data_IF_640778762833
#
_entry.id   IF_640778762833
#
_cell.length_a   1.000
_cell.length_b   1.000
_cell.length_c   1.000
_cell.angle_alpha   90.00
_cell.angle_beta   90.00
_cell.angle_gamma   90.00
#
_symmetry.space_group_name_H-M   'P 1'
#
loop_
_entity.id
_entity.type
_entity.pdbx_description
1 polymer ?
#
# COMPACT_ATOMS: atom_id res chain seq x y z
N UNK A 1 -9.90 13.85 5.64
CA UNK A 1 -8.44 13.60 5.22
C UNK A 1 -7.63 14.86 5.15
N UNK A 2 -6.74 15.23 6.25
CA UNK A 2 -5.78 15.91 5.68
C UNK A 2 -5.42 16.42 4.62
N UNK A 3 -5.14 17.56 4.28
CA UNK A 3 -4.13 17.70 2.84
C UNK A 3 -2.74 17.15 3.28
N UNK A 4 -1.93 16.78 2.21
CA UNK A 4 -0.32 17.03 2.80
C UNK A 4 0.05 18.32 2.60
N UNK A 5 1.13 18.32 3.52
CA UNK A 5 2.45 19.46 3.98
C UNK A 5 3.11 19.37 2.56
N UNK A 6 3.20 21.03 2.44
CA UNK A 6 3.41 21.26 0.85
C UNK A 6 4.78 20.67 0.90
N UNK A 7 6.24 20.40 2.00
CA UNK A 7 7.02 19.71 1.44
C UNK A 7 7.26 18.33 1.62
N UNK A 8 6.03 17.40 1.94
CA UNK A 8 5.73 16.33 1.32
C UNK A 8 5.24 16.31 0.21
N UNK A 9 4.27 16.66 0.08
CA UNK A 9 4.01 16.78 -1.74
C UNK A 9 5.13 17.05 -2.77
N UNK A 10 5.93 18.11 -2.11
CA UNK A 10 6.94 18.27 -3.15
C UNK A 10 8.01 17.16 -3.19
N UNK A 11 8.63 16.49 -2.47
CA UNK A 11 9.24 14.88 -2.13
C UNK A 11 9.03 14.02 -2.97
N UNK A 12 7.14 13.88 -2.20
CA UNK A 12 6.68 12.51 -3.37
C UNK A 12 6.96 13.17 -5.15
N UNK A 13 6.65 14.40 -5.18
CA UNK A 13 6.39 14.59 -6.94
C UNK A 13 7.92 14.15 -7.18
N UNK A 14 8.98 14.95 -6.76
CA UNK A 14 10.03 14.98 -7.14
C UNK A 14 10.51 13.30 -6.94
N UNK A 15 10.48 12.54 -6.34
CA UNK A 15 10.53 11.18 -6.12
C UNK A 15 9.60 10.30 -7.22
N UNK A 16 8.71 10.94 -7.57
CA UNK A 16 7.49 10.38 -8.41
C UNK A 16 8.54 10.60 -10.19
N UNK A 17 8.88 11.93 -10.43
CA UNK A 17 9.37 12.57 -11.66
C UNK A 17 10.70 12.03 -11.99
N UNK A 18 11.47 11.99 -11.09
CA UNK A 18 12.79 11.22 -11.00
C UNK A 18 12.78 9.63 -11.38
N UNK A 19 12.27 8.53 -11.14
CA UNK A 19 11.32 7.48 -11.30
C UNK A 19 10.48 6.89 -12.51
N UNK A 20 9.44 8.27 -12.74
CA UNK A 20 8.33 7.67 -13.77
C UNK A 20 8.50 8.96 -15.06
N UNK A 21 9.49 9.82 -14.97
CA UNK A 21 8.90 11.06 -15.80
C UNK A 21 7.68 11.89 -14.82
N UNK A 22 7.74 13.00 -15.59
CA UNK A 22 6.93 13.85 -15.55
C UNK A 22 5.65 13.87 -15.08
N UNK A 23 4.82 14.16 -14.40
CA UNK A 23 3.48 14.17 -14.05
C UNK A 23 2.76 15.06 -15.58
N UNK A 24 3.09 16.22 -16.04
CA UNK A 24 2.20 16.54 -16.36
C UNK A 24 1.04 17.49 -15.79
N UNK A 25 -0.24 17.03 -16.94
CA UNK A 25 -2.10 17.28 -17.11
C UNK A 25 -2.37 16.37 -16.13
N UNK A 26 -1.48 15.10 -15.81
CA UNK A 26 -2.55 13.56 -15.47
C UNK A 26 -2.78 13.96 -13.80
N UNK A 27 -3.94 13.33 -13.17
CA UNK A 27 -4.46 13.66 -12.22
C UNK A 27 -3.76 12.33 -11.24
N UNK A 28 -3.61 13.50 -9.87
CA UNK A 28 -2.40 12.91 -8.92
C UNK A 28 -3.51 12.19 -8.00
N UNK A 29 -3.44 10.85 -7.43
CA UNK A 29 -3.90 11.13 -6.10
C UNK A 29 -2.92 10.35 -5.01
N UNK A 30 -3.82 11.28 -3.87
CA UNK A 30 -2.84 11.36 -2.79
C UNK A 30 -3.08 10.58 -1.85
N UNK A 31 -1.75 9.45 -1.17
CA UNK A 31 -2.51 8.56 -0.59
C UNK A 31 -1.73 8.92 1.42
N UNK A 32 -2.86 8.33 2.58
CA UNK A 32 -1.88 8.73 3.54
C UNK A 32 -2.31 7.40 4.36
N UNK A 33 -1.47 6.54 4.63
CA UNK A 33 -1.63 5.24 5.55
C UNK A 33 -0.65 5.32 6.72
N UNK A 34 -1.24 5.73 8.43
CA UNK A 34 -0.71 5.80 9.26
C UNK A 34 -0.19 4.68 9.70
N UNK A 35 0.60 4.74 10.18
CA UNK A 35 1.48 3.24 11.15
C UNK A 35 0.45 3.06 12.64
N UNK A 36 0.38 2.09 13.40
CA UNK A 36 -0.24 1.64 14.65
C UNK A 36 0.82 1.12 15.61
N UNK A 37 0.46 1.32 16.85
CA UNK A 37 0.99 0.77 17.88
C UNK A 37 -0.40 0.52 18.80
N UNK A 38 -0.09 -0.85 19.70
CA UNK A 38 -0.87 -1.98 20.26
C UNK A 38 -0.48 -1.05 21.60
N UNK A 39 -1.91 -0.43 22.37
CA UNK A 39 -1.69 0.31 23.37
C UNK A 39 -2.07 -0.83 25.01
N UNK A 40 -2.76 -1.63 24.29
CA UNK A 40 -3.11 -2.72 25.58
C UNK A 40 -3.46 -4.16 24.54
N UNK A 41 -3.46 -5.28 25.37
CA UNK A 41 -3.60 -6.22 24.73
C UNK A 41 -2.68 -7.59 24.75
N UNK A 42 -0.68 -6.90 24.86
CA UNK A 42 -0.22 -7.68 25.21
C UNK A 42 0.28 -9.28 24.29
N UNK A 43 -0.23 -8.58 22.84
CA UNK A 43 0.05 -9.78 21.75
C UNK A 43 -0.78 -10.79 21.83
N UNK A 44 -2.28 -10.13 22.42
CA UNK A 44 -2.70 -11.73 22.37
C UNK A 44 -3.89 -11.48 21.17
N UNK A 45 -3.70 -10.58 20.19
CA UNK A 45 -4.99 -10.48 18.79
C UNK A 45 -4.43 -12.00 17.84
N UNK A 46 -3.50 -12.39 18.29
CA UNK A 46 -3.06 -13.62 17.05
C UNK A 46 -3.53 -14.62 17.69
N UNK A 47 -4.16 -14.92 18.81
CA UNK A 47 -4.27 -16.26 19.62
C UNK A 47 -6.03 -15.77 19.99
N UNK A 48 -6.57 -14.47 18.86
CA UNK A 48 -8.54 -14.61 19.50
C UNK A 48 -8.12 -13.23 20.37
N UNK A 49 -7.55 -13.32 21.15
CA UNK A 49 -7.66 -12.36 22.07
C UNK A 49 -7.99 -10.31 21.54
N UNK A 50 -8.15 -9.76 22.52
CA UNK A 50 -9.21 -8.56 22.30
C UNK A 50 -7.61 -7.66 22.65
N UNK A 51 -7.58 -6.66 21.62
CA UNK A 51 -6.71 -5.51 21.39
C UNK A 51 -7.03 -4.09 21.33
N UNK A 52 -6.31 -3.08 22.23
CA UNK A 52 -6.95 -1.23 22.11
C UNK A 52 -5.29 -1.01 21.21
N UNK A 53 -5.25 -0.59 20.11
CA UNK A 53 -4.61 -0.31 19.07
C UNK A 53 -5.07 1.32 18.33
N UNK A 54 -3.89 2.07 18.14
CA UNK A 54 -3.87 3.50 17.80
C UNK A 54 -3.39 3.93 16.92
N UNK A 55 -3.93 4.98 15.83
CA UNK A 55 -3.02 5.38 14.87
C UNK A 55 -1.83 6.06 15.57
N UNK A 56 -0.59 6.37 14.78
CA UNK A 56 0.75 7.33 15.19
C UNK A 56 0.18 8.48 14.24
N UNK A 57 1.29 9.16 14.67
CA UNK A 57 2.03 10.55 13.31
C UNK A 57 3.12 9.87 12.81
N UNK A 58 3.69 8.78 12.63
CA UNK A 58 4.08 7.98 11.40
C UNK A 58 3.74 7.62 10.27
N UNK A 59 3.79 7.59 9.45
CA UNK A 59 2.66 6.89 8.03
C UNK A 59 3.70 6.84 6.62
N UNK A 60 2.67 6.11 5.80
CA UNK A 60 3.03 6.01 4.25
C UNK A 60 2.31 7.20 3.95
N UNK A 61 3.41 8.23 2.97
CA UNK A 61 2.35 9.06 2.39
C UNK A 61 3.12 9.04 1.00
N UNK A 62 2.37 8.54 0.15
CA UNK A 62 2.44 8.36 -1.32
C UNK A 62 1.55 9.25 -2.34
N UNK A 63 2.14 8.90 -3.64
CA UNK A 63 1.12 10.16 -4.64
C UNK A 63 1.24 8.92 -6.19
N UNK A 64 -0.11 8.56 -6.19
CA UNK A 64 -0.29 7.73 -7.00
C UNK A 64 -1.03 8.03 -8.87
N UNK A 65 -0.49 7.66 -9.81
CA UNK A 65 -1.17 8.63 -10.84
C UNK A 65 -1.36 7.13 -12.20
N UNK A 66 -2.59 7.26 -12.86
CA UNK A 66 -2.90 6.19 -13.70
C UNK A 66 -2.03 6.28 -14.70
N UNK A 67 -1.89 4.95 -15.22
CA UNK A 67 -0.94 4.77 -16.48
C UNK A 67 -1.89 4.15 -17.75
N UNK A 68 -1.74 3.69 -18.65
CA UNK A 68 -2.48 2.67 -19.96
C UNK A 68 -1.60 1.90 -20.22
N UNK A 69 -1.09 1.35 -19.23
CA UNK A 69 -0.25 -0.01 -18.90
C UNK A 69 -1.05 -1.05 -18.49
N UNK A 70 -0.58 -2.16 -18.26
CA UNK A 70 -0.89 -3.17 -17.03
C UNK A 70 -0.36 -3.60 -16.43
N UNK A 71 0.45 -2.69 -15.98
CA UNK A 71 2.19 -2.70 -14.87
C UNK A 71 1.61 -1.90 -13.62
N UNK A 72 1.72 -2.21 -12.42
CA UNK A 72 2.21 -1.84 -11.36
C UNK A 72 3.43 -1.73 -10.88
N UNK A 73 4.12 -0.15 -10.84
CA UNK A 73 5.09 0.69 -10.66
C UNK A 73 5.65 0.97 -9.09
N UNK A 74 6.58 0.59 -8.68
CA UNK A 74 6.66 1.06 -7.14
C UNK A 74 7.97 2.00 -6.98
N UNK A 75 8.01 2.97 -6.21
CA UNK A 75 9.30 3.64 -6.18
C UNK A 75 8.98 4.12 -4.45
N UNK A 76 9.77 3.23 -3.54
CA UNK A 76 9.89 3.68 -2.41
C UNK A 76 11.37 4.59 -2.35
N UNK A 77 11.37 5.67 -1.52
CA UNK A 77 12.32 6.15 -0.92
C UNK A 77 13.91 5.53 -0.61
N UNK A 78 14.42 5.54 -1.20
CA UNK A 78 15.65 4.72 -1.03
C UNK A 78 16.00 3.61 -1.05
N UNK A 79 15.18 2.76 -1.89
CA UNK A 79 15.08 1.50 -2.40
C UNK A 79 14.35 1.55 -3.98
N UNK A 80 15.52 0.49 -4.35
CA UNK A 80 15.26 0.00 -5.75
C UNK A 80 14.09 0.34 -6.01
N UNK A 81 13.52 0.62 -7.09
CA UNK A 81 12.31 0.45 -8.10
C UNK A 81 11.82 -0.73 -8.62
N UNK A 82 10.50 -0.86 -8.52
CA UNK A 82 10.28 -2.65 -8.55
C UNK A 82 8.95 -1.86 -9.67
N UNK A 83 8.78 -3.21 -10.23
CA UNK A 83 6.67 -3.54 -11.17
C UNK A 83 6.26 -4.72 -10.63
N UNK A 84 4.91 -4.84 -10.68
CA UNK A 84 4.59 -6.34 -11.31
C UNK A 84 3.57 -6.16 -12.34
N UNK A 85 3.45 -7.20 -12.97
CA UNK A 85 2.18 -7.21 -14.42
C UNK A 85 0.77 -7.66 -13.38
N UNK A 86 0.13 -6.71 -14.23
CA UNK A 86 -1.67 -7.46 -13.48
C UNK A 86 -2.37 -8.39 -14.65
N UNK A 87 -1.46 -9.07 -15.49
CA UNK A 87 -1.69 -10.10 -16.49
C UNK A 87 -1.59 -11.63 -15.19
N UNK A 88 -1.53 -11.77 -14.79
CA UNK A 88 -2.05 -12.45 -13.33
C UNK A 88 -1.77 -12.43 -11.77
N UNK A 89 -2.46 -11.99 -11.27
CA UNK A 89 -2.76 -11.80 -9.66
C UNK A 89 -2.17 -13.05 -8.59
N UNK A 90 -2.07 -14.37 -9.22
CA UNK A 90 -1.77 -15.48 -8.44
C UNK A 90 -0.86 -15.29 -7.67
N UNK A 91 -0.93 -16.31 -6.99
CA UNK A 91 0.35 -15.89 -5.61
C UNK A 91 1.86 -16.21 -6.67
N UNK A 92 2.80 -15.34 -6.26
CA UNK A 92 3.99 -15.80 -7.03
C UNK A 92 5.08 -16.49 -6.19
N UNK A 93 5.73 -17.30 -6.48
CA UNK A 93 6.82 -18.11 -5.26
C UNK A 93 7.82 -17.35 -5.00
N UNK A 94 7.91 -16.50 -6.59
CA UNK A 94 9.24 -15.93 -7.08
C UNK A 94 9.82 -14.75 -5.84
N UNK A 95 8.26 -14.33 -5.83
CA UNK A 95 7.67 -12.96 -5.30
C UNK A 95 7.70 -12.72 -3.52
N UNK A 96 7.50 -13.90 -2.58
CA UNK A 96 7.98 -14.31 -0.97
C UNK A 96 8.47 -13.15 -0.15
N UNK A 97 8.12 -12.44 0.13
CA UNK A 97 9.07 -12.22 1.42
C UNK A 97 9.74 -10.68 0.43
N UNK A 98 8.92 -9.94 -0.50
CA UNK A 98 9.06 -9.27 -1.15
C UNK A 98 7.98 -7.90 -1.20
N UNK A 99 8.29 -6.94 -1.15
CA UNK A 99 7.09 -5.59 -1.73
C UNK A 99 6.40 -6.45 -3.01
N UNK A 100 6.94 -6.69 -3.68
CA UNK A 100 6.13 -6.99 -5.20
C UNK A 100 5.29 -8.08 -4.41
N UNK A 101 5.13 -8.95 -3.66
CA UNK A 101 3.87 -9.80 -3.29
C UNK A 101 2.88 -9.09 -2.69
N UNK A 102 3.20 -7.78 -1.72
CA UNK A 102 2.38 -7.00 -1.01
C UNK A 102 1.65 -6.53 -1.80
N UNK A 103 1.77 -5.80 -3.24
CA UNK A 103 1.19 -5.06 -3.96
C UNK A 103 0.06 -5.87 -4.68
N UNK A 104 1.15 -7.33 -5.56
CA UNK A 104 0.47 -8.18 -6.37
C UNK A 104 -1.26 -8.28 -4.94
N UNK A 105 -0.87 -9.15 -3.98
CA UNK A 105 -1.82 -9.81 -2.95
C UNK A 105 -3.43 -8.64 -2.41
N UNK A 106 -2.86 -7.35 -2.68
CA UNK A 106 -3.58 -6.31 -2.68
C UNK A 106 -4.25 -5.93 -3.96
N UNK A 107 -3.78 -6.24 -4.83
CA UNK A 107 -4.40 -6.41 -6.49
C UNK A 107 -5.13 -7.24 -6.72
N UNK A 108 -4.92 -8.25 -5.97
CA UNK A 108 -5.86 -9.66 -6.18
C UNK A 108 -7.44 -8.99 -5.35
N UNK A 109 -6.95 -8.80 -4.28
CA UNK A 109 -8.25 -8.59 -3.14
C UNK A 109 -9.18 -7.32 -3.32
N UNK A 110 -8.31 -6.47 -3.98
CA UNK A 110 -9.20 -5.14 -4.88
C UNK A 110 -10.20 -5.59 -6.20
N UNK A 111 -9.47 -6.53 -6.95
CA UNK A 111 -9.83 -7.00 -8.37
C UNK A 111 -11.13 -8.08 -7.80
N UNK A 112 -11.48 -8.68 -6.57
CA UNK A 112 -11.88 -9.65 -6.43
C UNK A 112 -12.93 -8.70 -6.20
N UNK A 113 -13.54 -7.26 -5.91
CA UNK A 113 -14.46 -6.72 -5.50
C UNK A 113 -15.38 -6.66 -6.69
N UNK A 114 -14.55 -7.07 -8.09
CA UNK A 114 -15.68 -7.37 -9.51
C UNK A 114 -15.20 -6.25 -10.20
N UNK A 115 -13.58 -5.30 -10.27
CA UNK A 115 -13.44 -4.35 -10.78
C UNK A 115 -12.48 -4.70 -11.71
N UNK A 116 -12.18 -4.29 -12.76
CA UNK A 116 -10.82 -4.37 -13.78
C UNK A 116 -9.61 -4.16 -13.22
N UNK A 117 -8.27 -4.52 -12.49
CA UNK A 117 -7.43 -3.93 -12.58
C UNK A 117 -6.78 -3.04 -13.73
N UNK A 118 -6.16 -1.93 -13.35
CA UNK A 118 -5.41 -0.69 -14.27
C UNK A 118 -4.32 -0.45 -13.99
N UNK A 119 -2.61 -0.30 -14.57
CA UNK A 119 -1.80 0.04 -14.45
C UNK A 119 -1.40 1.69 -13.73
N UNK A 120 -0.71 1.51 -12.58
CA UNK A 120 -0.59 3.00 -12.00
C UNK A 120 0.66 3.35 -11.81
N UNK A 121 1.31 4.07 -11.54
CA UNK A 121 2.87 4.54 -11.36
C UNK A 121 2.82 5.08 -9.62
N UNK A 122 2.93 4.56 -8.55
CA UNK A 122 3.18 5.05 -7.35
C UNK A 122 4.37 5.20 -6.66
N UNK A 123 4.71 6.32 -6.05
CA UNK A 123 5.78 6.94 -5.42
C UNK A 123 5.61 7.22 -3.78
N UNK A 124 6.11 6.79 -2.81
CA UNK A 124 5.71 6.80 -1.62
C UNK A 124 7.34 6.95 -0.58
N UNK A 125 6.88 7.72 0.43
CA UNK A 125 7.56 8.04 1.57
C UNK A 125 7.17 7.36 2.82
N UNK A 126 8.25 6.35 3.23
CA UNK A 126 8.01 5.36 4.77
C UNK A 126 8.30 6.42 6.05
N UNK A 127 7.53 7.55 7.00
CA UNK A 127 7.96 7.45 8.46
C UNK A 127 8.16 6.25 9.17
N UNK A 128 7.26 5.41 8.82
CA UNK A 128 6.77 4.28 9.89
C UNK A 128 8.66 3.30 10.06
N UNK A 129 9.00 3.02 11.06
CA UNK A 129 9.99 2.65 11.35
C UNK A 129 9.86 1.22 11.01
N UNK A 130 10.84 0.62 10.49
CA UNK A 130 10.98 -1.13 10.32
C UNK A 130 11.48 -1.78 10.77
N UNK A 131 10.62 -3.08 11.32
CA UNK A 131 10.75 -3.89 12.39
C UNK A 131 11.09 -3.47 13.90
N UNK A 132 10.18 -2.12 13.80
CA UNK A 132 9.93 -1.87 15.25
C UNK A 132 8.43 -2.32 15.89
N UNK A 133 7.81 -3.10 14.97
CA UNK A 133 6.75 -3.43 15.70
C UNK A 133 5.50 -2.23 15.25
N UNK A 134 5.23 -1.26 14.76
CA UNK A 134 4.74 -0.57 13.96
C UNK A 134 3.71 -0.84 12.87
N UNK A 135 3.89 -1.81 12.70
CA UNK A 135 3.39 -2.65 11.08
C UNK A 135 3.63 -1.42 10.07
N UNK A 136 5.07 -1.11 9.22
CA UNK A 136 5.40 -0.86 8.21
C UNK A 136 4.42 -1.20 7.03
N UNK A 137 4.42 -2.95 7.17
CA UNK A 137 3.80 -3.51 6.15
C UNK A 137 2.05 -3.36 6.08
N UNK A 138 1.27 -3.47 7.19
CA UNK A 138 0.72 -3.05 7.29
C UNK A 138 0.01 -1.53 6.76
N UNK A 139 0.98 -0.24 6.71
CA UNK A 139 0.73 0.94 6.05
C UNK A 139 0.77 0.95 5.01
N UNK A 140 1.84 0.08 4.92
CA UNK A 140 2.01 0.22 2.91
C UNK A 140 0.72 -0.23 2.02
N UNK A 141 0.81 -1.89 2.39
CA UNK A 141 -0.95 -2.22 2.25
C UNK A 141 -1.84 -1.57 2.11
N UNK A 142 -2.50 -0.31 3.49
CA UNK A 142 -3.60 0.06 3.44
C UNK A 142 -3.16 1.22 2.00
N UNK A 143 -1.56 1.55 2.24
CA UNK A 143 -1.69 2.73 1.17
C UNK A 143 -2.36 2.33 -0.33
N UNK A 144 -1.72 0.78 -0.93
CA UNK A 144 -2.07 0.54 -2.21
C UNK A 144 -3.69 0.24 -2.32
N UNK A 145 -4.16 -0.60 -1.24
CA UNK A 145 -5.56 -0.93 -1.35
C UNK A 145 -6.50 0.64 -1.55
N UNK A 146 -5.57 1.84 -0.70
CA UNK A 146 -6.32 2.66 -0.83
C UNK A 146 -6.47 3.06 -2.47
N UNK A 147 -4.90 3.49 -2.81
CA UNK A 147 -4.72 3.83 -4.48
C UNK A 147 -5.89 2.67 -5.07
N UNK A 148 -5.37 1.35 -5.05
CA UNK A 148 -6.46 0.53 -6.19
C UNK A 148 -7.79 1.22 -6.00
N UNK A 149 -8.42 1.19 -5.21
CA UNK A 149 -9.83 1.39 -4.58
C UNK A 149 -9.89 2.91 -5.76
N UNK A 150 -9.59 3.61 -5.68
CA UNK A 150 -9.66 5.07 -5.98
C UNK A 150 -9.25 4.36 -7.43
N UNK A 151 -8.25 4.58 -7.92
CA UNK A 151 -7.76 4.29 -9.53
C UNK A 151 -8.59 3.37 -10.30
N UNK A 152 -9.06 2.31 -9.70
CA UNK A 152 -9.86 1.40 -10.29
C UNK A 152 -11.43 1.56 -10.53
N UNK A 153 -11.80 2.19 -9.07
CA UNK A 153 -13.33 2.61 -9.20
C UNK A 153 -13.99 1.95 -8.29
N UNK A 154 -13.01 0.91 -7.47
CA UNK A 154 -13.67 -0.15 -6.65
C UNK A 154 -14.54 0.39 -5.63
N UNK A 155 -15.87 -0.34 -5.40
CA UNK A 155 -16.60 0.37 -4.18
C UNK A 155 -16.03 0.58 -3.25
N UNK A 156 -16.59 1.56 -2.11
CA UNK A 156 -16.09 2.20 -1.12
C UNK A 156 -15.50 0.94 -0.40
N UNK A 157 -14.07 0.32 0.20
CA UNK A 157 -13.57 -0.13 1.16
C UNK A 157 -13.80 -0.16 2.61
N UNK A 158 -14.55 -0.42 3.36
CA UNK A 158 -14.70 -0.36 4.96
C UNK A 158 -13.41 -0.40 5.36
N UNK A 159 -12.81 0.11 6.75
CA UNK A 159 -11.97 0.63 7.05
C UNK A 159 -11.41 -1.26 7.63
N UNK A 160 -12.61 -1.98 8.17
CA UNK A 160 -12.08 -3.42 8.53
C UNK A 160 -11.74 -4.38 7.56
N UNK A 161 -12.80 -4.34 6.64
CA UNK A 161 -12.01 -5.06 5.19
C UNK A 161 -11.06 -4.87 4.56
N UNK A 162 -10.61 -3.49 4.44
CA UNK A 162 -9.25 -3.63 4.22
C UNK A 162 -8.55 -4.07 5.10
N UNK A 163 -8.37 -4.22 6.23
CA UNK A 163 -7.36 -4.77 7.43
C UNK A 163 -6.84 -6.25 7.33
N UNK A 164 -8.37 -6.43 7.18
CA UNK A 164 -8.60 -8.21 6.60
C UNK A 164 -7.88 -8.79 4.94
N UNK A 165 -7.84 -7.48 4.18
CA UNK A 165 -7.71 -7.46 2.72
C UNK A 165 -5.75 -7.70 3.36
N UNK A 166 -5.51 -6.90 3.82
CA UNK A 166 -4.01 -7.00 4.19
C UNK A 166 -3.78 -8.08 4.93
N UNK A 167 -4.24 -8.65 6.09
CA UNK A 167 -3.75 -9.68 6.25
C UNK A 167 -3.74 -10.96 5.63
N UNK A 168 -5.21 -11.43 4.84
CA UNK A 168 -4.90 -12.29 3.65
C UNK A 168 -3.30 -12.22 2.63
N UNK A 169 -3.09 -10.76 2.18
CA UNK A 169 -2.14 -10.58 1.62
C UNK A 169 -0.56 -11.23 2.32
N UNK A 170 -0.29 -10.70 3.44
CA UNK A 170 0.53 -10.84 4.56
C UNK A 170 0.73 -12.51 4.39
N UNK A 171 -0.36 -13.20 4.70
CA UNK A 171 -0.63 -14.62 5.01
C UNK A 171 -0.12 -15.32 3.75
N UNK A 172 -0.67 -14.95 2.39
CA UNK A 172 -1.02 -15.79 1.41
C UNK A 172 0.06 -15.89 0.46
N UNK A 173 0.47 -14.34 0.00
CA UNK A 173 1.16 -14.00 -0.79
C UNK A 173 3.08 -13.21 -0.20
N UNK A 174 2.54 -12.71 0.65
CA UNK A 174 4.05 -12.69 1.94
C UNK A 174 4.60 -13.48 2.36
N UNK A 175 3.90 -14.68 2.96
CA UNK A 175 3.83 -15.33 3.62
C UNK A 175 4.54 -15.63 4.70
N UNK A 176 4.09 -14.52 5.69
CA UNK A 176 4.26 -14.53 6.85
C UNK A 176 2.90 -14.04 7.81
N UNK A 177 3.07 -15.10 8.33
CA UNK A 177 1.35 -15.42 9.23
C UNK A 177 1.40 -13.90 10.22
N UNK A 178 -0.08 -13.03 10.54
CA UNK A 178 -0.31 -12.51 11.03
C UNK A 178 -1.70 -12.43 11.65
#
# INVERSE_FOLDING_TARGET
>A
MTAPDEKTLATLTKLFEEEFGPIGDRQVLYVHAPGRSEISGNHTDHEGGHVIAGSLDVAVDGIAVATDTNKVRVADEGYPTFEITLDTLDVQESEKGTSASLVRGMAHEVAALGVEPHGFDFAFTCSVPSGGGLSSSAAVEAAYGRAMETLWGAPAIEPVALAQMSQRTENNYYGKPC
#
